data_IF_061067119290
#
_entry.id   IF_061067119290
#
_cell.length_a   1.000
_cell.length_b   1.000
_cell.length_c   1.000
_cell.angle_alpha   90.00
_cell.angle_beta   90.00
_cell.angle_gamma   90.00
#
_symmetry.space_group_name_H-M   'P 1'
#
loop_
_entity.id
_entity.type
_entity.pdbx_description
1 polymer ?
#
# COMPACT_ATOMS: atom_id res chain seq x y z
N UNK A 1 -12.66 -12.36 8.75
CA UNK A 1 -13.52 -11.72 8.42
C UNK A 1 -13.16 -11.53 7.05
N UNK A 2 -13.91 -11.67 6.38
CA UNK A 2 -13.59 -11.74 4.48
C UNK A 2 -13.55 -10.41 4.32
N UNK A 3 -12.41 -10.21 3.62
CA UNK A 3 -11.32 -8.96 2.81
C UNK A 3 -12.68 -8.86 1.46
N UNK A 4 -13.14 -7.43 1.40
CA UNK A 4 -13.37 -6.96 -0.13
C UNK A 4 -12.80 -6.95 -0.80
N UNK A 5 -12.99 -7.53 -1.99
CA UNK A 5 -12.28 -7.12 -3.19
C UNK A 5 -11.67 -5.65 -3.52
N UNK A 6 -10.67 -5.60 -3.95
CA UNK A 6 -10.00 -4.26 -4.07
C UNK A 6 -10.86 -3.44 -4.68
N UNK A 7 -11.46 -3.68 -6.43
CA UNK A 7 -12.22 -2.75 -6.45
C UNK A 7 -12.91 -1.84 -5.86
N UNK A 8 -13.47 -2.50 -4.34
CA UNK A 8 -14.33 -1.88 -3.89
C UNK A 8 -13.83 -0.44 -3.26
N UNK A 9 -12.66 -0.20 -3.31
CA UNK A 9 -11.89 0.65 -2.36
C UNK A 9 -10.72 1.09 -3.22
N UNK A 10 -10.31 0.85 -4.53
CA UNK A 10 -9.55 1.51 -5.44
C UNK A 10 -9.84 3.06 -6.02
N UNK A 11 -10.77 3.07 -6.40
CA UNK A 11 -11.26 4.27 -7.06
C UNK A 11 -11.80 5.57 -6.25
N UNK A 12 -11.64 5.15 -4.88
CA UNK A 12 -12.14 6.09 -3.78
C UNK A 12 -11.02 7.10 -3.57
N UNK A 13 -11.20 8.38 -4.23
CA UNK A 13 -10.75 9.52 -3.14
C UNK A 13 -11.09 10.03 -1.88
N UNK A 14 -10.30 10.66 -0.88
CA UNK A 14 -10.74 10.82 0.25
C UNK A 14 -11.97 11.26 0.51
N UNK A 15 -12.87 10.65 1.32
CA UNK A 15 -13.64 11.04 1.51
C UNK A 15 -13.78 11.78 3.05
N UNK A 16 -14.30 13.46 3.21
CA UNK A 16 -14.71 14.20 4.04
C UNK A 16 -14.39 13.07 5.25
N UNK A 17 -14.82 13.02 6.35
CA UNK A 17 -14.76 12.03 7.39
C UNK A 17 -14.50 10.87 7.21
N UNK A 18 -13.20 10.38 6.49
CA UNK A 18 -12.40 9.33 6.62
C UNK A 18 -11.00 9.69 7.21
N UNK A 19 -10.81 10.71 7.67
CA UNK A 19 -9.23 11.32 8.22
C UNK A 19 -9.18 11.37 9.55
N UNK A 20 -8.03 10.42 9.80
CA UNK A 20 -7.50 10.93 11.43
C UNK A 20 -7.27 12.09 11.66
N UNK A 21 -7.86 12.97 12.02
CA UNK A 21 -8.56 14.35 12.64
C UNK A 21 -8.61 14.10 13.98
N UNK A 22 -8.06 14.81 14.51
CA UNK A 22 -8.33 15.29 16.16
C UNK A 22 -10.02 16.33 16.02
N UNK A 23 -9.82 16.87 15.32
CA UNK A 23 -11.00 18.58 14.78
C UNK A 23 -12.36 17.69 13.97
N UNK A 24 -13.25 17.80 14.98
CA UNK A 24 -14.40 17.07 14.83
C UNK A 24 -15.22 17.47 13.25
N UNK A 25 -14.73 18.84 13.04
CA UNK A 25 -15.28 19.62 11.91
C UNK A 25 -14.75 18.80 10.84
N UNK A 26 -13.34 18.02 10.81
CA UNK A 26 -13.00 17.64 9.77
C UNK A 26 -12.57 15.96 9.90
N UNK A 27 -13.66 15.57 10.23
CA UNK A 27 -13.91 13.73 10.02
C UNK A 27 -12.93 13.39 11.23
N UNK A 28 -13.40 13.50 12.72
CA UNK A 28 -13.04 12.70 13.76
C UNK A 28 -12.85 11.61 13.51
N UNK A 29 -12.37 10.32 13.47
CA UNK A 29 -12.66 9.10 13.31
C UNK A 29 -12.42 8.42 15.45
N UNK A 30 -13.04 7.70 15.81
CA UNK A 30 -12.66 7.82 17.29
C UNK A 30 -11.72 6.61 17.63
N UNK A 31 -12.08 5.70 16.77
CA UNK A 31 -11.01 4.34 16.59
C UNK A 31 -10.28 4.38 15.30
N UNK A 32 -8.60 4.29 15.87
CA UNK A 32 -8.08 4.29 14.61
C UNK A 32 -7.61 2.63 14.62
N UNK A 33 -7.78 2.05 13.42
CA UNK A 33 -7.06 0.54 13.29
C UNK A 33 -5.88 0.65 13.03
N UNK A 34 -4.84 -0.23 13.66
CA UNK A 34 -3.66 -0.40 13.49
C UNK A 34 -3.07 -0.72 12.27
N UNK A 35 -2.14 -0.23 11.71
CA UNK A 35 -1.38 -0.65 10.69
C UNK A 35 -1.06 -2.07 10.59
N UNK A 36 -1.22 -2.29 8.87
CA UNK A 36 -0.70 -3.79 8.97
C UNK A 36 0.86 -4.37 8.46
N UNK A 37 1.76 -3.00 8.20
CA UNK A 37 2.77 -2.68 7.63
C UNK A 37 3.47 -2.62 8.22
N UNK A 38 4.68 -3.69 8.64
CA UNK A 38 5.25 -3.99 9.54
C UNK A 38 6.87 -3.08 9.89
N UNK A 39 7.29 -3.26 8.74
CA UNK A 39 8.47 -2.36 8.23
C UNK A 39 8.56 -1.38 7.47
N UNK A 40 9.21 -0.67 7.03
CA UNK A 40 9.22 0.53 5.73
C UNK A 40 10.71 0.24 5.34
N UNK A 41 11.42 0.05 5.74
CA UNK A 41 13.14 0.33 5.33
C UNK A 41 13.36 -1.60 5.69
N UNK A 42 14.10 -2.22 4.84
CA UNK A 42 14.37 -3.56 4.55
C UNK A 42 15.91 -3.43 4.17
N UNK A 43 16.45 -4.82 4.65
CA UNK A 43 18.04 -4.96 3.84
C UNK A 43 19.14 -4.36 4.42
N UNK A 44 19.93 -4.06 3.37
CA UNK A 44 21.05 -3.09 3.71
C UNK A 44 20.97 -1.79 3.57
N UNK A 45 20.50 -0.89 4.97
CA UNK A 45 20.24 -0.01 4.78
C UNK A 45 21.79 0.49 5.11
N UNK A 46 22.08 0.37 5.72
CA UNK A 46 23.44 1.28 6.20
C UNK A 46 24.22 1.21 4.38
N UNK A 47 24.46 0.63 3.58
CA UNK A 47 25.05 0.16 2.72
C UNK A 47 24.33 1.41 1.40
N UNK A 48 22.96 1.19 1.72
CA UNK A 48 22.30 2.09 0.81
C UNK A 48 22.59 3.49 0.97
N UNK A 49 22.51 4.03 2.84
CA UNK A 49 22.86 5.38 2.93
C UNK A 49 24.20 6.01 2.77
N UNK A 50 25.45 5.06 2.58
CA UNK A 50 26.67 5.05 1.97
C UNK A 50 26.56 5.17 0.52
N UNK A 51 25.56 5.16 -0.41
CA UNK A 51 25.84 5.23 -2.20
C UNK A 51 26.48 3.62 -2.50
N UNK A 52 26.35 2.97 -1.97
CA UNK A 52 27.08 1.54 -2.51
C UNK A 52 26.35 0.87 -3.53
N UNK A 53 24.88 1.23 -3.92
CA UNK A 53 24.28 0.75 -4.53
C UNK A 53 23.91 1.46 -5.78
N UNK A 54 24.64 0.83 -6.27
CA UNK A 54 24.78 1.49 -8.34
C UNK A 54 23.52 1.22 -8.86
N UNK A 55 22.58 0.00 -8.71
CA UNK A 55 21.41 0.27 -8.95
C UNK A 55 20.32 0.30 -8.34
N UNK A 56 19.25 1.71 -8.80
CA UNK A 56 17.93 1.97 -7.79
C UNK A 56 17.19 1.80 -8.53
N UNK A 57 15.82 1.23 -8.25
CA UNK A 57 14.99 1.21 -9.31
C UNK A 57 13.67 1.84 -8.44
N UNK A 58 12.80 2.84 -8.70
CA UNK A 58 11.91 3.18 -8.06
C UNK A 58 10.59 2.63 -8.90
N UNK A 59 9.91 2.20 -8.21
CA UNK A 59 8.48 1.97 -8.89
C UNK A 59 7.51 3.16 -8.68
N UNK A 60 6.40 3.01 -9.29
CA UNK A 60 5.50 4.50 -9.65
C UNK A 60 4.38 3.78 -10.11
N UNK A 61 3.16 4.75 -9.61
CA UNK A 61 2.20 4.31 -10.18
C UNK A 61 1.78 5.00 -11.58
N UNK A 62 0.80 4.65 -12.06
CA UNK A 62 0.86 5.03 -13.48
C UNK A 62 -0.73 5.93 -13.66
N UNK A 63 -1.22 5.23 -12.46
CA UNK A 63 -2.65 5.76 -11.81
C UNK A 63 -3.00 6.38 -10.63
N UNK A 64 -4.15 7.32 -10.50
CA UNK A 64 -4.40 7.66 -9.38
C UNK A 64 -5.42 6.82 -8.32
N UNK A 65 -4.93 6.27 -7.47
CA UNK A 65 -5.17 4.53 -6.82
C UNK A 65 -5.31 5.34 -5.54
N UNK A 66 -6.29 4.34 -4.62
CA UNK A 66 -6.23 4.24 -3.01
C UNK A 66 -6.09 2.82 -3.39
N UNK A 67 -4.31 2.60 -2.27
CA UNK A 67 -3.92 1.36 -2.27
C UNK A 67 -4.36 1.01 -0.52
N UNK A 68 -4.76 -0.35 -0.15
CA UNK A 68 -4.98 -0.76 1.16
C UNK A 68 -3.36 -1.15 1.58
N UNK A 69 -3.29 -0.92 2.89
CA UNK A 69 -2.21 -1.78 4.16
C UNK A 69 -2.40 -2.99 4.07
N UNK A 70 -3.11 -3.62 3.26
CA UNK A 70 -2.79 -5.66 3.40
C UNK A 70 -2.06 -5.54 1.87
N UNK A 71 -2.09 -4.94 1.00
CA UNK A 71 -1.84 -4.96 -0.56
C UNK A 71 -0.47 -4.45 -0.60
N UNK A 72 -0.17 -3.12 0.59
CA UNK A 72 1.02 -2.69 0.75
C UNK A 72 2.11 -3.44 1.43
N UNK A 73 1.60 -4.49 2.37
CA UNK A 73 2.37 -5.53 3.03
C UNK A 73 2.78 -6.63 2.30
N UNK A 74 1.47 -7.46 1.70
CA UNK A 74 2.04 -8.41 1.22
C UNK A 74 3.32 -8.00 -0.62
N UNK A 75 2.97 -7.24 -0.76
CA UNK A 75 4.13 -6.43 -1.73
C UNK A 75 5.14 -6.39 -0.89
N UNK A 76 5.05 -6.30 0.49
CA UNK A 76 6.64 -5.87 1.32
C UNK A 76 7.18 -7.53 1.59
N UNK A 77 6.32 -8.34 1.70
CA UNK A 77 6.77 -10.08 1.96
C UNK A 77 7.21 -10.32 1.01
N UNK A 78 6.67 -9.89 -0.51
CA UNK A 78 6.83 -10.96 -1.59
C UNK A 78 8.23 -10.49 -1.87
N UNK A 79 8.52 -9.31 -2.09
CA UNK A 79 9.67 -8.47 -2.33
C UNK A 79 10.62 -8.71 -1.38
N UNK A 80 10.50 -9.06 -0.31
CA UNK A 80 11.26 -9.19 1.05
C UNK A 80 11.91 -10.71 0.83
N UNK A 81 11.57 -11.63 0.04
CA UNK A 81 11.46 -13.06 -0.07
C UNK A 81 11.85 -13.32 -1.14
N UNK A 82 11.28 -12.81 -1.84
CA UNK A 82 12.41 -12.93 -2.95
C UNK A 82 13.76 -12.58 -3.55
N UNK A 83 13.88 -11.46 -2.75
CA UNK A 83 14.83 -10.62 -3.36
C UNK A 83 16.22 -10.79 -2.37
N UNK A 84 15.94 -11.49 -0.94
CA UNK A 84 16.87 -12.37 -0.06
C UNK A 84 16.80 -14.07 -0.49
N UNK A 85 16.40 -14.98 -1.33
CA UNK A 85 16.39 -15.39 -1.77
C UNK A 85 17.23 -15.58 -3.39
N UNK A 86 17.45 -14.97 -4.33
CA UNK A 86 17.49 -14.49 -5.34
C UNK A 86 19.27 -13.37 -5.34
N UNK A 87 19.27 -12.62 -4.72
CA UNK A 87 20.06 -11.66 -4.49
C UNK A 87 20.97 -11.58 -2.93
N UNK A 88 20.69 -12.32 -1.93
CA UNK A 88 20.87 -12.49 -0.84
C UNK A 88 20.44 -11.50 0.14
N UNK A 89 21.80 -11.07 0.98
CA UNK A 89 21.69 -9.66 1.76
C UNK A 89 21.97 -8.23 1.16
N UNK A 90 22.44 -8.44 -0.10
CA UNK A 90 23.11 -7.04 -1.02
C UNK A 90 21.70 -6.59 -1.31
N UNK A 91 20.51 -6.48 -0.91
CA UNK A 91 19.55 -5.46 -1.44
C UNK A 91 19.13 -4.69 -0.50
N UNK A 92 18.39 -3.57 -1.01
CA UNK A 92 17.35 -2.18 -0.29
C UNK A 92 16.22 -2.42 -0.72
N UNK A 93 14.86 -2.22 0.38
CA UNK A 93 13.88 -2.56 -0.18
C UNK A 93 13.63 -1.18 1.09
N UNK A 94 12.69 -0.08 0.64
CA UNK A 94 11.82 0.77 1.02
C UNK A 94 9.99 1.46 0.45
N UNK A 95 9.65 1.15 1.44
CA UNK A 95 8.25 1.31 1.09
C UNK A 95 7.93 3.03 0.99
N UNK A 96 7.34 4.10 0.21
CA UNK A 96 7.60 5.22 0.30
C UNK A 96 6.01 6.17 0.48
N UNK A 97 5.46 5.03 0.62
CA UNK A 97 3.76 5.26 0.98
C UNK A 97 3.14 5.33 2.46
N UNK A 98 2.56 5.98 2.54
CA UNK A 98 2.38 5.70 4.32
C UNK A 98 0.49 5.44 4.21
N UNK A 99 0.27 4.26 4.70
CA UNK A 99 -1.30 4.38 4.68
C UNK A 99 -2.03 5.01 5.94
N UNK A 100 -1.99 6.57 5.75
CA UNK A 100 -2.70 7.14 6.79
C UNK A 100 -4.52 7.77 6.67
N UNK A 101 -5.18 7.11 5.61
CA UNK A 101 -6.40 7.09 5.47
C UNK A 101 -7.09 5.62 6.14
N UNK A 102 -8.25 6.37 7.12
CA UNK A 102 -8.96 5.22 7.33
C UNK A 102 -10.19 4.48 6.65
N UNK A 103 -10.43 3.27 5.87
CA UNK A 103 -11.21 2.72 5.80
C UNK A 103 -12.53 2.43 6.49
N UNK A 104 -13.94 3.07 6.03
CA UNK A 104 -14.96 2.05 7.10
C UNK A 104 -15.97 1.70 5.99
N UNK A 105 -16.79 1.02 6.16
CA UNK A 105 -17.50 -0.09 6.06
C UNK A 105 -18.81 -0.16 6.64
N UNK A 106 -20.27 -0.02 6.25
CA UNK A 106 -21.40 -0.65 6.73
C UNK A 106 -21.46 -1.69 6.19
N UNK A 107 -21.62 -3.05 7.48
CA UNK A 107 -22.16 -4.02 6.70
C UNK A 107 -23.28 -4.03 6.92
N UNK A 108 -23.49 -5.32 5.96
CA UNK A 108 -25.14 -5.44 6.06
C UNK A 108 -25.84 -6.45 7.12
N UNK A 109 -27.04 -6.02 7.27
CA UNK A 109 -27.01 -6.60 8.73
C UNK A 109 -27.72 -8.31 7.37
N UNK A 110 -27.77 -9.36 8.17
CA UNK A 110 -28.18 -10.65 7.62
C UNK A 110 -29.29 -10.99 8.76
N UNK A 111 -30.46 -11.37 8.22
CA UNK A 111 -31.98 -11.33 8.61
C UNK A 111 -32.89 -10.98 8.32
N UNK A 112 -33.92 -11.63 8.45
CA UNK A 112 -35.17 -10.99 8.56
C UNK A 112 -35.17 -9.21 8.39
N UNK A 113 -35.90 -8.39 7.66
CA UNK A 113 -35.96 -7.12 7.77
C UNK A 113 -34.51 -6.59 7.55
N UNK A 114 -33.32 -6.98 7.28
CA UNK A 114 -32.25 -6.24 7.05
C UNK A 114 -32.38 -4.70 5.95
N UNK A 115 -33.05 -5.37 4.83
CA UNK A 115 -33.36 -4.52 3.69
C UNK A 115 -33.50 -3.11 4.29
N UNK A 116 -35.03 -2.66 5.61
CA UNK A 116 -35.53 -1.91 6.04
C UNK A 116 -34.41 -0.92 6.51
N UNK A 117 -33.67 -2.12 7.50
CA UNK A 117 -32.64 -1.37 8.34
C UNK A 117 -31.42 -0.89 7.64
N UNK A 118 -31.06 -1.12 6.14
CA UNK A 118 -30.08 -0.65 5.71
C UNK A 118 -30.06 -0.31 3.96
N UNK A 119 -29.72 1.15 4.42
CA UNK A 119 -29.37 2.00 2.81
C UNK A 119 -27.85 1.88 2.48
N UNK A 120 -26.80 1.57 2.98
CA UNK A 120 -25.60 1.65 2.47
C UNK A 120 -24.88 2.66 3.32
N UNK A 121 -23.98 3.09 2.76
CA UNK A 121 -23.43 4.06 3.30
C UNK A 121 -23.42 5.33 3.13
N UNK A 122 -23.90 5.98 4.08
CA UNK A 122 -24.28 8.00 3.82
C UNK A 122 -22.88 8.35 4.87
N UNK A 123 -22.47 9.58 3.70
CA UNK A 123 -21.05 10.53 4.44
C UNK A 123 -20.07 9.33 5.51
N UNK A 124 -20.27 9.27 6.80
CA UNK A 124 -19.09 9.06 7.79
C UNK A 124 -19.86 7.84 8.28
N UNK A 125 -20.78 7.31 8.30
CA UNK A 125 -21.33 6.15 8.55
C UNK A 125 -20.77 5.04 8.52
N UNK A 126 -20.50 3.69 9.45
CA UNK A 126 -19.64 2.55 9.21
C UNK A 126 -18.77 2.15 10.02
N UNK A 127 -18.14 1.44 10.46
CA UNK A 127 -17.43 0.90 11.46
C UNK A 127 -15.88 1.01 10.46
N UNK A 128 -14.89 1.52 11.31
CA UNK A 128 -13.49 1.16 10.60
C UNK A 128 -12.79 -0.22 10.48
N UNK A 129 -12.84 -0.25 8.90
CA UNK A 129 -11.96 -1.33 8.89
C UNK A 129 -10.53 -1.99 8.82
N UNK A 130 -10.05 -0.54 8.08
CA UNK A 130 -8.17 -0.59 7.73
C UNK A 130 -7.80 0.06 7.52
N UNK A 131 -6.65 0.87 6.89
CA UNK A 131 -6.42 2.08 6.41
C UNK A 131 -5.80 1.50 4.63
N UNK A 132 -5.38 3.26 3.89
CA UNK A 132 -5.45 2.77 2.92
C UNK A 132 -4.45 3.99 2.47
N UNK A 133 -3.26 4.01 1.77
CA UNK A 133 -2.52 5.52 0.79
C UNK A 133 -3.29 5.84 -0.14
N UNK A 134 -3.28 7.55 -0.58
CA UNK A 134 -3.35 7.73 -1.48
C UNK A 134 -2.01 7.76 -2.36
N UNK A 135 -2.21 7.20 -3.93
CA UNK A 135 -1.49 7.21 -4.19
C UNK A 135 -1.39 8.23 -5.81
N UNK A 136 -0.85 9.07 -6.35
CA UNK A 136 -1.32 9.73 -7.01
C UNK A 136 -0.10 9.52 -8.29
N UNK A 137 -0.57 9.44 -9.78
CA UNK A 137 -0.16 9.18 -10.90
C UNK A 137 1.49 9.69 -11.14
N UNK A 138 2.52 8.88 -11.13
CA UNK A 138 3.71 8.97 -11.01
C UNK A 138 4.17 9.56 -9.70
N UNK A 139 3.97 9.02 -8.94
CA UNK A 139 4.33 8.80 -7.15
C UNK A 139 4.99 7.83 -7.23
N UNK A 140 5.90 7.39 -6.18
CA UNK A 140 7.01 5.93 -6.18
C UNK A 140 6.45 5.56 -5.08
N UNK A 141 5.92 4.34 -4.71
CA UNK A 141 5.27 3.56 -4.26
C UNK A 141 6.85 2.95 -3.42
N UNK A 142 7.29 2.21 -4.05
CA UNK A 142 9.17 1.87 -3.57
C UNK A 142 9.86 1.91 -4.29
N UNK A 143 11.12 1.37 -3.84
CA UNK A 143 12.55 1.68 -4.10
C UNK A 143 13.21 0.35 -3.85
N UNK A 144 13.84 -0.15 -4.45
CA UNK A 144 14.63 -1.51 -4.71
C UNK A 144 16.01 -1.36 -5.16
N UNK A 145 16.92 -1.23 -4.18
CA UNK A 145 18.52 -1.17 -4.18
C UNK A 145 19.14 -2.59 -4.63
N UNK A 146 20.24 -2.34 -5.67
CA UNK A 146 20.65 -3.78 -5.66
C UNK A 146 22.16 -3.31 -6.66
N UNK A 147 23.04 -4.06 -5.74
CA UNK A 147 24.41 -3.67 -6.23
C UNK A 147 24.74 -4.18 -7.38
N UNK A 148 24.57 -5.47 -7.91
CA UNK A 148 24.73 -6.52 -9.20
C UNK A 148 23.88 -6.18 -10.33
N UNK A 149 24.42 -6.17 -11.31
CA UNK A 149 23.56 -6.14 -12.81
C UNK A 149 22.51 -7.62 -13.03
N UNK A 150 22.94 -8.64 -12.20
CA UNK A 150 22.17 -9.74 -12.29
C UNK A 150 21.29 -9.15 -11.26
N UNK A 151 21.35 -9.03 -10.07
CA UNK A 151 20.29 -8.47 -9.19
C UNK A 151 19.17 -6.90 -9.59
N UNK A 152 19.45 -6.45 -10.69
CA UNK A 152 18.84 -5.39 -11.44
C UNK A 152 17.59 -6.29 -12.41
N UNK A 153 18.10 -7.42 -13.08
CA UNK A 153 17.62 -8.10 -14.26
C UNK A 153 16.20 -8.75 -12.98
N UNK A 154 16.77 -9.82 -11.82
CA UNK A 154 15.73 -9.91 -10.83
C UNK A 154 14.54 -9.14 -10.23
N UNK A 155 15.26 -7.99 -9.62
CA UNK A 155 14.66 -6.75 -9.19
C UNK A 155 13.47 -6.36 -10.45
N UNK A 156 13.60 -6.64 -11.61
CA UNK A 156 12.58 -6.29 -12.63
C UNK A 156 11.57 -7.41 -13.08
N UNK A 157 11.88 -8.44 -12.94
CA UNK A 157 11.62 -9.41 -12.66
C UNK A 157 10.55 -9.50 -11.80
N UNK A 158 10.91 -9.44 -10.47
CA UNK A 158 9.59 -9.48 -9.61
C UNK A 158 8.71 -8.48 -9.40
N UNK A 159 9.27 -6.82 -9.79
CA UNK A 159 8.51 -5.95 -9.89
C UNK A 159 7.11 -6.16 -10.98
N UNK A 160 7.66 -6.69 -12.55
CA UNK A 160 6.78 -7.18 -13.33
C UNK A 160 5.33 -8.52 -12.52
N UNK A 161 5.89 -9.61 -11.96
CA UNK A 161 5.36 -10.33 -11.08
C UNK A 161 4.16 -9.76 -9.96
N UNK A 162 5.11 -8.60 -9.38
CA UNK A 162 3.73 -7.78 -8.14
C UNK A 162 3.28 -6.86 -8.76
N UNK A 163 3.15 -6.65 -9.75
CA UNK A 163 2.05 -6.10 -10.63
C UNK A 163 0.31 -6.81 -10.28
N UNK A 164 0.53 -8.02 -10.26
CA UNK A 164 -1.01 -8.91 -9.59
C UNK A 164 -2.00 -8.59 -8.44
N UNK A 165 -0.82 -7.94 -7.19
CA UNK A 165 -0.97 -7.73 -6.17
C UNK A 165 -1.15 -5.78 -5.48
N UNK A 166 -0.91 -5.55 -7.18
CA UNK A 166 -1.42 -3.94 -7.07
C UNK A 166 -2.88 -3.84 -7.42
N UNK A 167 -3.48 -2.76 -6.89
CA UNK A 167 -4.49 -2.36 -7.88
C UNK A 167 -4.72 -1.22 -8.53
N UNK A 168 -3.15 -1.04 -9.21
CA UNK A 168 -3.00 -0.14 -10.32
C UNK A 168 -2.17 -0.68 -11.20
N UNK A 169 -2.23 -0.21 -12.60
CA UNK A 169 -1.01 0.07 -13.31
C UNK A 169 0.22 0.47 -12.39
N UNK A 170 1.64 0.03 -12.77
CA UNK A 170 2.83 0.45 -12.39
C UNK A 170 3.61 0.81 -13.22
N UNK A 171 5.01 1.23 -13.48
CA UNK A 171 6.19 1.80 -13.84
C UNK A 171 7.06 1.64 -12.95
N UNK A 172 8.66 1.38 -13.78
CA UNK A 172 9.84 1.48 -12.97
C UNK A 172 10.24 2.69 -13.72
N UNK A 173 10.82 3.76 -12.62
CA UNK A 173 11.93 4.41 -13.10
C UNK A 173 13.28 4.13 -12.40
N UNK A 174 14.64 4.17 -13.22
CA UNK A 174 15.91 4.52 -12.20
C UNK A 174 16.01 5.84 -11.73
N UNK A 175 16.75 5.49 -10.79
CA UNK A 175 16.87 6.59 -9.65
C UNK A 175 18.38 6.66 -9.82
N UNK A 176 19.00 7.89 -10.25
CA UNK A 176 20.37 8.15 -9.92
C UNK A 176 20.89 8.04 -8.80
#
# INVERSE_FOLDING_TARGET
MALRKASAYTKRYARPFTRNSKKRKKSYIKTIPNSKIVKFKMGDITGYDKGEYAVKIGVVSKENVQVRDNSIEAIRQYFNRFLQERVGKEFYLEIKIVPHHILRENKMLTGAGADRMQTGMSRAFGKTMGRAAFVKKGQMMFILGVKTKKGEIEARKLIKSAKARLPCAVGTVNLD
#
